data_IF_000161297803
#
_entry.id   IF_000161297803
#
_cell.length_a   1.000
_cell.length_b   1.000
_cell.length_c   1.000
_cell.angle_alpha   90.00
_cell.angle_beta   90.00
_cell.angle_gamma   90.00
#
_symmetry.space_group_name_H-M   'P 1'
#
loop_
_entity.id
_entity.type
_entity.pdbx_description
1 polymer ?
#
# COMPACT_ATOMS: atom_id res chain seq x y z
N UNK A 1 -14.00 9.38 3.01
CA UNK A 1 -13.92 8.14 2.95
C UNK A 1 -14.75 8.31 4.85
N UNK A 2 -15.24 6.80 5.08
CA UNK A 2 -15.95 6.84 6.78
C UNK A 2 -14.87 7.42 8.20
N UNK A 3 -13.31 6.76 7.87
CA UNK A 3 -12.48 6.84 8.88
C UNK A 3 -12.03 8.79 8.95
N UNK A 4 -12.47 9.79 7.53
CA UNK A 4 -11.90 11.17 7.57
C UNK A 4 -13.34 11.69 8.82
N UNK A 5 -14.52 11.58 8.72
CA UNK A 5 -15.88 12.10 9.10
C UNK A 5 -15.38 12.02 10.81
N UNK A 6 -15.00 11.65 11.48
CA UNK A 6 -14.86 11.52 12.70
C UNK A 6 -13.59 12.60 13.06
N UNK A 7 -12.37 12.99 12.15
CA UNK A 7 -11.13 13.58 12.77
C UNK A 7 -11.20 14.74 11.82
N UNK A 8 -12.36 15.29 11.03
CA UNK A 8 -12.46 16.54 10.08
C UNK A 8 -12.16 17.43 10.61
N UNK A 9 -12.42 18.48 11.63
CA UNK A 9 -11.81 19.85 11.66
C UNK A 9 -10.37 19.65 12.16
N UNK A 10 -9.56 18.15 12.54
CA UNK A 10 -8.34 18.57 12.68
C UNK A 10 -7.61 18.54 11.40
N UNK A 11 -7.70 17.61 10.33
CA UNK A 11 -7.08 18.01 9.00
C UNK A 11 -6.75 18.87 8.58
N UNK A 12 -5.93 18.74 8.49
CA UNK A 12 -4.89 19.66 7.38
C UNK A 12 -5.99 19.69 6.11
N UNK A 13 -5.88 20.91 5.12
CA UNK A 13 -6.55 21.02 3.56
C UNK A 13 -5.30 20.20 2.63
N UNK A 14 -5.92 19.16 2.31
CA UNK A 14 -5.09 18.45 0.93
C UNK A 14 -5.92 18.22 0.24
N UNK A 15 -5.54 18.76 -1.37
CA UNK A 15 -6.24 18.51 -2.19
C UNK A 15 -5.74 16.70 -2.93
N UNK A 16 -6.50 16.51 -3.10
CA UNK A 16 -6.93 14.85 -3.59
C UNK A 16 -6.71 14.43 -5.53
N UNK A 17 -5.59 14.11 -6.13
CA UNK A 17 -5.67 13.60 -7.16
C UNK A 17 -6.46 11.84 -7.20
N UNK A 18 -6.88 11.84 -8.80
CA UNK A 18 -7.12 9.91 -9.05
C UNK A 18 -5.90 9.42 -8.48
N UNK A 19 -6.15 7.71 -7.87
CA UNK A 19 -5.02 6.99 -7.19
C UNK A 19 -5.11 6.45 -8.89
N UNK A 20 -3.67 5.90 -8.69
CA UNK A 20 -3.25 5.02 -9.51
C UNK A 20 -3.93 3.48 -9.61
N UNK A 21 -5.01 3.26 -9.35
CA UNK A 21 -5.83 2.21 -9.84
C UNK A 21 -6.26 1.54 -11.29
N UNK A 22 -5.42 0.93 -11.90
CA UNK A 22 -5.45 0.35 -13.00
C UNK A 22 -6.88 -0.98 -13.10
N UNK A 23 -7.20 -1.35 -11.97
CA UNK A 23 -8.32 -2.41 -12.51
C UNK A 23 -9.86 -1.34 -12.96
N UNK A 24 -9.69 -0.56 -12.14
CA UNK A 24 -11.22 0.28 -12.36
C UNK A 24 -10.99 1.52 -13.23
N UNK A 25 -10.03 2.12 -13.33
CA UNK A 25 -9.80 3.73 -14.10
C UNK A 25 -8.99 3.72 -15.36
N UNK A 26 -8.27 2.24 -15.46
CA UNK A 26 -7.36 2.16 -16.90
C UNK A 26 -8.68 1.80 -17.72
N UNK A 27 -8.60 3.00 -19.15
CA UNK A 27 -9.80 2.68 -20.14
C UNK A 27 -8.92 1.62 -20.79
N UNK A 28 -10.09 0.67 -21.28
CA UNK A 28 -9.81 -0.73 -22.13
C UNK A 28 -8.58 -0.34 -23.04
N UNK A 29 -8.83 0.95 -23.60
CA UNK A 29 -7.57 1.74 -25.30
C UNK A 29 -6.71 1.52 -24.59
N UNK A 30 -6.39 2.43 -23.43
CA UNK A 30 -5.26 3.00 -23.14
C UNK A 30 -3.88 1.56 -22.11
N UNK A 31 -2.72 2.23 -22.57
CA UNK A 31 -1.90 1.20 -22.41
C UNK A 31 -1.48 1.63 -20.42
N UNK A 32 -0.58 0.97 -20.20
CA UNK A 32 -0.28 1.37 -18.40
C UNK A 32 0.75 2.57 -18.17
N UNK A 33 1.23 2.62 -19.44
CA UNK A 33 2.52 3.35 -19.28
C UNK A 33 1.43 4.99 -19.79
N UNK A 34 0.47 4.60 -20.90
CA UNK A 34 -0.52 6.08 -21.11
C UNK A 34 -1.48 6.49 -20.13
N UNK A 35 -2.01 5.42 -18.94
CA UNK A 35 -2.40 6.01 -17.97
C UNK A 35 -1.72 6.39 -16.67
N UNK A 36 -0.26 6.00 -16.73
CA UNK A 36 0.44 6.56 -16.00
C UNK A 36 0.72 7.98 -15.64
N UNK A 37 0.88 8.43 -17.25
CA UNK A 37 1.40 9.45 -17.96
C UNK A 37 -0.27 10.42 -17.41
N UNK A 38 -1.59 9.97 -18.08
CA UNK A 38 -2.21 10.91 -17.55
C UNK A 38 -2.72 10.97 -16.08
N UNK A 39 -2.44 10.20 -15.31
CA UNK A 39 -2.54 10.49 -13.80
C UNK A 39 -1.06 11.39 -13.81
N UNK A 40 -0.17 11.77 -13.96
CA UNK A 40 0.80 12.69 -13.81
C UNK A 40 0.73 14.01 -14.01
N UNK A 41 -0.27 13.83 -15.64
CA UNK A 41 -0.52 15.22 -15.56
C UNK A 41 -1.38 15.69 -15.11
N UNK A 42 -2.57 14.85 -14.66
CA UNK A 42 -3.48 15.64 -13.87
C UNK A 42 -3.11 15.96 -12.30
N UNK A 43 -2.01 15.29 -11.92
CA UNK A 43 -1.28 15.77 -11.14
C UNK A 43 -0.36 17.65 -11.16
N UNK A 44 0.22 17.78 -12.32
CA UNK A 44 0.61 18.59 -13.02
C UNK A 44 -0.21 19.99 -12.98
N UNK A 45 -1.46 19.61 -13.68
CA UNK A 45 -2.76 20.43 -13.96
C UNK A 45 -2.89 21.48 -12.66
N UNK A 46 -2.80 20.40 -11.45
CA UNK A 46 -3.36 20.28 -10.42
C UNK A 46 -2.53 21.38 -9.20
N UNK A 47 -0.92 21.01 -9.80
CA UNK A 47 -0.22 22.12 -9.11
C UNK A 47 -0.37 23.23 -9.90
N UNK A 48 -0.16 23.49 -11.50
CA UNK A 48 -0.74 24.68 -11.66
C UNK A 48 -1.45 25.27 -11.40
N UNK A 49 -3.11 24.76 -11.19
CA UNK A 49 -4.15 25.36 -10.92
C UNK A 49 -4.14 25.91 -9.28
N UNK A 50 -3.25 25.08 -8.26
CA UNK A 50 -2.94 25.89 -6.61
C UNK A 50 -2.12 26.84 -7.12
N UNK A 51 -1.50 26.80 -8.14
CA UNK A 51 -0.01 27.87 -7.70
C UNK A 51 1.23 26.67 -7.21
N UNK A 52 2.07 26.58 -8.06
CA UNK A 52 3.01 25.82 -7.58
C UNK A 52 4.18 26.27 -6.28
N UNK A 53 3.90 27.70 -5.98
CA UNK A 53 4.52 28.18 -4.86
C UNK A 53 3.71 27.44 -3.19
N UNK A 54 2.61 27.44 -3.68
CA UNK A 54 1.30 26.98 -2.87
C UNK A 54 1.39 25.67 -2.02
N UNK A 55 2.14 24.81 -3.24
CA UNK A 55 2.11 23.50 -3.01
C UNK A 55 3.45 23.11 -2.34
N UNK A 56 3.94 22.26 -1.01
CA UNK A 56 4.85 22.03 -0.81
C UNK A 56 5.36 20.27 -1.17
N UNK A 57 4.17 19.73 -1.21
CA UNK A 57 4.67 18.11 -1.40
C UNK A 57 3.41 17.94 -2.28
N UNK A 58 3.71 16.48 -2.95
CA UNK A 58 2.93 15.04 -3.04
C UNK A 58 3.05 14.34 -2.75
N UNK A 59 2.00 13.42 -1.47
CA UNK A 59 2.32 12.47 -0.75
C UNK A 59 1.69 11.30 -1.73
N UNK A 60 2.03 10.04 -1.65
CA UNK A 60 1.33 8.89 -2.10
C UNK A 60 1.78 7.82 -0.93
N UNK A 61 1.19 6.75 -0.90
CA UNK A 61 1.70 5.33 -0.55
C UNK A 61 2.27 4.79 -1.98
N UNK A 62 3.42 4.51 -2.12
CA UNK A 62 4.39 3.55 -2.79
C UNK A 62 3.38 2.75 -3.50
N UNK A 63 2.95 1.78 -2.90
CA UNK A 63 1.84 0.36 -3.15
C UNK A 63 0.56 1.30 -2.00
N UNK A 64 -0.23 0.93 -2.18
CA UNK A 64 -1.28 1.41 -1.90
C UNK A 64 -1.65 0.64 -0.88
N UNK A 65 -2.06 0.93 0.60
CA UNK A 65 -1.87 -0.33 1.41
C UNK A 65 -3.62 -0.76 1.71
N UNK A 66 -4.39 -0.37 3.15
CA UNK A 66 -5.19 -1.15 3.59
C UNK A 66 -6.44 -0.65 2.83
N UNK A 67 -6.65 0.77 2.58
CA UNK A 67 -8.09 1.65 1.96
C UNK A 67 -8.48 1.44 0.96
N UNK A 68 -7.70 0.50 0.04
CA UNK A 68 -7.82 0.18 -1.30
C UNK A 68 -7.13 -1.64 -2.24
N UNK A 69 -6.86 -1.70 -0.91
CA UNK A 69 -6.81 -3.49 -0.98
C UNK A 69 -5.33 -3.44 -2.17
N UNK A 70 -4.16 -3.25 -1.84
CA UNK A 70 -2.64 -3.04 -2.27
C UNK A 70 -3.01 -2.79 -4.24
N UNK A 71 -3.00 -1.49 -4.06
CA UNK A 71 -2.93 -0.78 -5.14
C UNK A 71 -1.83 -0.84 -5.83
N UNK A 72 -0.97 -1.74 -6.80
CA UNK A 72 -0.19 -1.74 -7.93
C UNK A 72 0.07 -0.63 -8.40
N UNK A 73 1.10 0.39 -8.49
CA UNK A 73 1.22 1.50 -9.70
C UNK A 73 1.66 0.70 -11.00
N UNK A 74 0.87 1.53 -12.35
CA UNK A 74 1.33 0.70 -13.72
C UNK A 74 3.03 1.01 -13.69
N UNK A 75 3.95 0.80 -14.11
CA UNK A 75 5.03 0.94 -14.84
C UNK A 75 5.10 2.00 -15.09
N UNK A 76 6.56 3.17 -14.66
CA UNK A 76 6.04 4.39 -14.54
C UNK A 76 5.66 5.79 -14.30
N UNK A 77 4.72 5.21 -13.48
CA UNK A 77 3.73 6.10 -12.73
C UNK A 77 4.77 7.15 -11.72
N UNK A 78 5.50 6.50 -11.07
CA UNK A 78 5.96 7.36 -9.89
C UNK A 78 7.43 8.00 -11.21
N UNK A 79 8.01 7.50 -11.80
CA UNK A 79 8.81 8.06 -12.42
C UNK A 79 8.19 9.37 -13.06
N UNK A 80 7.01 9.42 -13.90
CA UNK A 80 6.49 10.74 -14.20
C UNK A 80 6.05 11.49 -13.26
N UNK A 81 5.19 11.13 -12.29
CA UNK A 81 4.92 11.94 -10.58
C UNK A 81 6.73 12.96 -10.62
N UNK A 82 7.31 12.01 -10.37
CA UNK A 82 8.56 12.43 -10.06
C UNK A 82 9.25 13.50 -10.37
N UNK A 83 9.30 13.35 -11.84
CA UNK A 83 9.47 14.28 -12.87
C UNK A 83 8.32 15.41 -12.76
N UNK A 84 7.38 15.43 -13.03
CA UNK A 84 6.50 15.98 -12.74
C UNK A 84 7.01 17.12 -11.36
N UNK A 85 6.96 16.56 -10.04
CA UNK A 85 7.61 17.50 -8.65
C UNK A 85 8.50 18.02 -9.03
N UNK A 86 10.05 17.59 -9.87
CA UNK A 86 10.95 18.72 -10.10
C UNK A 86 10.72 19.53 -10.78
N UNK A 87 9.74 19.44 -12.07
CA UNK A 87 10.03 20.57 -12.71
C UNK A 87 9.18 21.79 -12.08
N UNK A 88 8.01 21.31 -10.62
CA UNK A 88 7.49 22.66 -10.13
C UNK A 88 8.05 22.77 -8.45
N UNK A 89 9.18 22.28 -8.55
CA UNK A 89 9.85 22.12 -6.99
C UNK A 89 9.22 21.45 -5.91
N UNK A 90 8.06 20.84 -6.63
CA UNK A 90 7.40 20.84 -5.38
C UNK A 90 8.32 18.53 -4.66
N UNK A 91 8.04 18.63 -3.17
CA UNK A 91 8.70 17.55 -2.52
C UNK A 91 7.68 16.51 -3.00
N UNK A 92 8.51 15.30 -3.15
CA UNK A 92 7.68 13.71 -3.05
C UNK A 92 7.95 13.00 -1.92
N UNK A 93 7.15 12.84 -1.36
CA UNK A 93 6.88 12.07 -0.33
C UNK A 93 6.25 10.74 -0.55
N UNK A 94 6.99 9.62 -0.27
CA UNK A 94 6.66 8.41 -0.11
C UNK A 94 6.35 7.79 1.09
N UNK A 95 4.91 7.35 1.26
CA UNK A 95 4.69 6.31 2.38
C UNK A 95 5.00 4.94 1.93
N UNK A 96 5.87 3.99 2.74
CA UNK A 96 6.12 2.88 2.97
C UNK A 96 5.97 2.00 4.09
N UNK A 97 4.77 2.74 5.31
CA UNK A 97 4.64 1.92 6.05
C UNK A 97 4.33 0.90 6.32
N UNK A 98 3.71 0.56 5.08
CA UNK A 98 2.76 -1.04 4.74
C UNK A 98 4.19 -2.12 3.61
N UNK A 99 3.86 -0.87 3.03
CA UNK A 99 4.53 -1.21 1.48
C UNK A 99 6.34 -1.65 1.34
N UNK A 100 7.16 -0.87 2.77
CA UNK A 100 8.37 -1.01 2.60
C UNK A 100 9.08 -1.84 3.01
N UNK A 101 10.13 -1.89 3.90
CA UNK A 101 10.81 -2.89 4.54
C UNK A 101 10.91 -3.96 4.63
N UNK A 102 11.55 -4.44 3.14
CA UNK A 102 11.25 -6.16 2.66
C UNK A 102 9.71 -6.39 2.09
N UNK A 103 8.90 -6.21 2.26
CA UNK A 103 7.36 -6.46 2.12
C UNK A 103 6.72 -7.19 1.04
N UNK A 104 7.66 -6.45 -0.23
CA UNK A 104 7.43 -6.03 -1.69
C UNK A 104 8.86 -6.69 -2.40
N UNK A 105 9.66 -7.31 -1.81
CA UNK A 105 10.65 -7.76 -1.63
C UNK A 105 11.89 -6.74 -1.76
N UNK A 106 12.01 -5.79 -2.25
CA UNK A 106 13.20 -5.09 -1.77
C UNK A 106 13.11 -4.22 -0.72
N UNK A 107 13.92 -3.56 -0.44
CA UNK A 107 14.30 -2.84 1.17
C UNK A 107 13.34 -1.90 1.25
N UNK A 108 13.01 -0.95 0.09
CA UNK A 108 11.87 -0.10 -0.01
C UNK A 108 11.29 -0.39 -1.33
N UNK A 109 9.98 -0.25 -1.60
CA UNK A 109 8.44 -0.37 -2.77
C UNK A 109 9.45 0.35 -3.89
N UNK A 110 9.87 1.67 -3.67
CA UNK A 110 9.82 2.82 -4.38
C UNK A 110 11.47 1.98 -5.41
N UNK A 111 12.34 1.09 -5.22
CA UNK A 111 13.22 0.70 -5.60
C UNK A 111 12.46 -0.11 -6.84
N UNK A 112 11.78 -0.56 -6.68
CA UNK A 112 11.32 -0.82 -8.59
C UNK A 112 10.67 -0.26 -9.17
N UNK A 113 10.28 1.02 -9.04
CA UNK A 113 10.08 2.41 -9.69
C UNK A 113 11.40 3.14 -10.10
N UNK A 114 12.25 2.55 -9.59
CA UNK A 114 14.20 3.71 -9.90
C UNK A 114 13.41 5.05 -9.70
N UNK A 115 13.19 5.01 -8.16
CA UNK A 115 12.73 7.17 -7.75
C UNK A 115 13.17 6.86 -6.36
N UNK A 116 14.00 8.11 -6.01
CA UNK A 116 13.99 8.65 -4.21
C UNK A 116 13.35 9.90 -4.52
N UNK A 117 12.40 9.19 -3.31
CA UNK A 117 11.84 10.45 -3.08
C UNK A 117 12.63 11.65 -1.96
N UNK A 118 11.81 12.48 -1.88
CA UNK A 118 12.74 13.67 -0.73
C UNK A 118 12.64 13.25 0.74
N UNK A 119 11.43 12.88 1.11
CA UNK A 119 11.16 11.92 2.54
C UNK A 119 10.37 10.77 1.86
N UNK A 120 11.01 9.60 2.94
CA UNK A 120 10.33 8.51 2.82
C UNK A 120 9.92 8.37 4.16
N UNK A 121 8.80 7.95 4.67
CA UNK A 121 7.90 7.29 5.40
C UNK A 121 8.19 5.77 5.98
N UNK A 122 8.45 5.12 6.68
CA UNK A 122 8.54 3.79 7.05
C UNK A 122 8.47 3.30 8.38
N UNK A 123 7.90 2.35 8.40
CA UNK A 123 7.45 2.18 9.92
C UNK A 123 7.42 0.27 10.41
N UNK A 124 6.35 -0.31 11.13
CA UNK A 124 5.99 -1.32 11.14
C UNK A 124 6.70 -2.88 10.84
N UNK A 125 6.98 -3.25 9.44
CA UNK A 125 8.48 -3.87 9.19
C UNK A 125 9.97 -3.27 9.85
N UNK A 126 9.70 -2.12 9.53
CA UNK A 126 11.52 -1.58 10.53
C UNK A 126 11.33 -2.51 11.79
N UNK A 127 10.51 -2.61 12.61
CA UNK A 127 10.55 -3.02 14.10
C UNK A 127 9.57 -4.51 14.10
N UNK A 128 9.41 -5.10 13.19
CA UNK A 128 9.27 -6.71 12.77
C UNK A 128 7.57 -6.91 13.56
N UNK A 129 7.55 -5.98 14.28
CA UNK A 129 5.79 -5.88 15.55
C UNK A 129 6.44 -6.05 16.94
N UNK A 130 8.20 -5.97 17.13
CA UNK A 130 8.46 -6.32 18.39
C UNK A 130 8.69 -5.01 19.29
N UNK A 131 8.82 -4.08 18.56
CA UNK A 131 8.35 -2.57 19.38
C UNK A 131 7.87 -1.65 18.39
N UNK A 132 7.07 -0.74 19.17
CA UNK A 132 6.48 0.69 18.22
C UNK A 132 8.07 1.26 18.02
N UNK A 133 7.82 1.80 16.34
CA UNK A 133 9.54 1.93 15.69
C UNK A 133 8.35 2.86 14.33
N UNK A 134 8.75 4.37 14.33
CA UNK A 134 8.58 5.09 12.73
C UNK A 134 10.11 5.72 12.56
N UNK A 135 9.94 5.94 11.39
CA UNK A 135 11.25 7.05 10.90
C UNK A 135 10.84 7.86 9.51
N UNK A 136 11.29 9.08 9.45
CA UNK A 136 11.42 9.09 8.21
C UNK A 136 13.07 9.76 7.46
N UNK A 137 13.07 9.10 6.10
CA UNK A 137 14.58 9.28 5.46
C UNK A 137 14.47 10.33 4.80
N UNK A 138 14.94 11.38 4.97
CA UNK A 138 14.97 12.63 4.21
C UNK A 138 16.22 12.85 3.33
N UNK A 139 16.23 13.62 2.17
CA UNK A 139 17.51 13.53 1.25
C UNK A 139 18.24 14.79 1.97
N UNK A 140 19.92 14.97 2.32
CA UNK A 140 20.40 15.64 2.40
C UNK A 140 20.12 17.14 2.48
N UNK A 141 19.58 17.42 0.62
CA UNK A 141 19.31 18.34 0.64
C UNK A 141 18.39 19.14 1.57
N UNK A 142 17.36 18.65 2.40
CA UNK A 142 16.61 19.03 2.85
C UNK A 142 17.21 19.81 4.48
N UNK A 143 17.77 18.51 5.05
CA UNK A 143 18.67 18.68 6.04
C UNK A 143 19.46 20.36 6.14
N UNK A 144 20.12 20.42 4.90
CA UNK A 144 21.33 21.75 4.37
C UNK A 144 20.34 22.76 4.95
N UNK A 145 19.08 22.92 4.15
CA UNK A 145 18.27 24.12 3.88
C UNK A 145 17.27 24.16 5.23
N UNK A 146 17.08 23.23 6.16
CA UNK A 146 17.16 23.04 7.46
C UNK A 146 18.29 24.19 8.26
N UNK A 147 19.25 23.48 8.26
CA UNK A 147 20.34 23.86 9.21
C UNK A 147 21.01 25.28 8.40
N UNK A 148 20.79 25.60 7.56
CA UNK A 148 21.32 26.96 6.77
C UNK A 148 20.19 28.44 7.11
N UNK A 149 18.82 27.48 7.40
CA UNK A 149 17.70 28.37 7.82
C UNK A 149 17.93 28.63 9.22
N UNK A 150 16.39 28.15 9.90
CA UNK A 150 16.00 28.14 11.17
C UNK A 150 17.57 27.53 12.11
N UNK A 151 18.36 26.49 11.49
CA UNK A 151 19.21 26.01 12.49
C UNK A 151 18.51 24.86 12.89
N UNK A 152 17.34 24.93 13.26
CA UNK A 152 16.67 23.89 14.32
C UNK A 152 15.64 22.82 13.27
N UNK A 153 15.52 21.66 14.06
CA UNK A 153 14.21 20.57 13.48
C UNK A 153 13.42 21.37 14.69
N UNK A 154 12.06 21.52 14.08
CA UNK A 154 11.05 21.81 15.64
C UNK A 154 10.27 21.17 15.60
N UNK A 155 10.37 19.37 15.41
CA UNK A 155 9.89 18.15 15.83
C UNK A 155 10.28 17.47 16.31
N UNK A 156 9.89 16.70 17.61
CA UNK A 156 9.65 15.38 18.38
C UNK A 156 9.17 15.13 19.08
N UNK A 157 9.21 14.08 19.83
CA UNK A 157 8.82 13.08 20.88
C UNK A 157 9.71 12.87 21.67
N UNK A 158 8.89 12.79 23.15
CA UNK A 158 9.72 12.31 24.20
C UNK A 158 10.34 11.58 24.25
N UNK A 159 10.23 10.24 23.48
CA UNK A 159 10.49 9.02 23.37
C UNK A 159 11.03 8.60 21.92
N UNK A 160 11.36 9.70 21.26
CA UNK A 160 12.43 9.91 19.70
C UNK A 160 13.80 9.11 20.10
N UNK A 161 14.46 8.28 19.44
CA UNK A 161 15.35 7.44 19.40
C UNK A 161 15.42 6.58 20.43
N UNK A 162 13.75 6.29 21.11
CA UNK A 162 14.14 5.22 21.85
C UNK A 162 15.07 4.07 22.08
N UNK A 163 16.14 3.99 22.77
CA UNK A 163 17.05 3.02 22.59
C UNK A 163 16.53 1.74 22.54
N UNK A 164 15.43 0.83 23.16
CA UNK A 164 15.36 -0.31 22.88
C UNK A 164 14.56 -0.65 21.61
N UNK A 165 13.47 0.69 21.53
CA UNK A 165 13.13 0.32 19.96
C UNK A 165 13.77 0.59 18.71
N UNK A 166 15.22 1.25 18.91
CA UNK A 166 16.21 1.47 18.03
C UNK A 166 16.93 -0.38 18.03
N UNK A 167 17.03 -0.87 19.32
CA UNK A 167 18.11 -1.82 19.06
C UNK A 167 17.14 -2.92 18.65
N UNK A 168 15.75 -3.14 18.70
CA UNK A 168 14.67 -4.08 18.31
C UNK A 168 14.64 -4.19 16.79
N UNK A 169 14.43 -2.70 16.08
CA UNK A 169 14.46 -2.21 14.80
C UNK A 169 16.11 -2.50 14.40
N UNK A 170 17.28 -2.89 14.99
CA UNK A 170 18.11 -2.59 14.15
C UNK A 170 18.48 -4.72 14.50
N UNK A 171 17.95 -5.08 15.44
CA UNK A 171 18.00 -6.86 15.42
C UNK A 171 17.41 -7.07 14.33
N UNK A 172 15.98 -6.78 13.77
CA UNK A 172 15.01 -6.94 12.68
C UNK A 172 15.79 -6.71 11.23
N UNK A 173 16.51 -5.86 10.94
CA UNK A 173 17.32 -5.48 9.74
C UNK A 173 18.32 -6.56 9.63
N UNK A 174 18.73 -6.81 10.64
CA UNK A 174 20.25 -8.02 10.53
C UNK A 174 19.75 -8.99 10.25
N UNK A 175 18.62 -9.42 10.59
CA UNK A 175 17.61 -11.03 10.20
C UNK A 175 17.37 -10.42 9.05
N UNK A 176 16.76 -9.63 8.53
CA UNK A 176 16.17 -9.47 7.05
C UNK A 176 17.38 -9.84 5.89
N UNK A 177 18.62 -8.89 6.67
CA UNK A 177 20.41 -9.08 5.52
C UNK A 177 20.57 -10.75 5.96
N UNK A 178 20.83 -11.20 6.94
CA UNK A 178 21.92 -12.18 7.08
C UNK A 178 20.93 -13.88 6.36
N UNK A 179 19.63 -13.31 6.41
CA UNK A 179 18.40 -14.56 6.08
C UNK A 179 18.07 -15.02 5.07
N UNK A 180 18.49 -13.97 4.00
CA UNK A 180 18.34 -13.04 2.62
C UNK A 180 16.94 -12.93 2.18
N UNK A 181 16.37 -12.38 3.58
CA UNK A 181 14.55 -12.30 3.71
C UNK A 181 13.99 -11.60 2.31
N UNK A 182 15.00 -10.84 1.55
CA UNK A 182 14.29 -9.96 0.56
C UNK A 182 14.28 -11.05 -0.74
N UNK A 183 15.11 -11.55 -0.91
CA UNK A 183 15.33 -12.99 -2.19
C UNK A 183 13.96 -13.60 -1.60
N UNK A 184 13.70 -14.65 -0.83
CA UNK A 184 12.63 -15.20 0.17
C UNK A 184 11.01 -14.72 -0.29
N UNK A 185 10.99 -13.02 -0.09
CA UNK A 185 9.86 -12.81 0.20
C UNK A 185 9.55 -12.22 -1.44
N UNK A 186 10.71 -12.23 -2.81
CA UNK A 186 10.16 -12.35 -3.71
C UNK A 186 9.42 -13.96 -4.15
N UNK A 187 10.56 -14.82 -4.13
CA UNK A 187 9.74 -16.72 -4.18
C UNK A 187 8.61 -16.88 -3.59
N UNK A 188 8.33 -16.49 -2.56
CA UNK A 188 7.13 -16.87 -1.76
C UNK A 188 6.04 -15.67 -2.34
N UNK A 189 6.72 -14.48 -2.63
CA UNK A 189 5.21 -13.78 -3.37
C UNK A 189 4.82 -14.32 -4.73
N UNK A 190 5.56 -14.77 -5.55
CA UNK A 190 5.56 -15.67 -6.87
C UNK A 190 4.75 -16.40 -6.73
N UNK A 191 4.92 -17.77 -5.84
CA UNK A 191 4.60 -18.87 -5.08
C UNK A 191 3.29 -18.32 -4.79
N UNK A 192 2.67 -17.39 -3.71
CA UNK A 192 1.63 -17.07 -3.29
C UNK A 192 0.82 -16.59 -4.15
N UNK A 193 1.26 -15.81 -5.35
CA UNK A 193 -0.12 -15.47 -6.41
C UNK A 193 -0.03 -16.55 -7.17
N UNK A 194 0.37 -17.31 -7.37
CA UNK A 194 0.32 -18.54 -8.47
C UNK A 194 -1.15 -18.94 -7.80
N UNK A 195 -0.79 -19.49 -6.42
CA UNK A 195 -1.77 -19.96 -5.61
C UNK A 195 -3.38 -19.48 -5.49
N UNK A 196 -2.95 -18.25 -5.23
CA UNK A 196 -4.31 -17.29 -5.39
C UNK A 196 -4.63 -17.50 -6.64
N UNK A 197 -4.21 -16.82 -7.66
CA UNK A 197 -4.66 -17.35 -8.86
C UNK A 197 -5.46 -18.48 -9.39
N UNK A 198 -4.69 -19.71 -8.15
CA UNK A 198 -5.19 -21.05 -9.13
C UNK A 198 -6.82 -21.54 -8.39
N UNK A 199 -6.75 -20.93 -7.00
CA UNK A 199 -7.84 -20.60 -6.13
C UNK A 199 -8.67 -20.29 -6.49
N UNK A 200 -8.49 -19.06 -6.56
CA UNK A 200 -9.98 -17.92 -6.74
C UNK A 200 -10.00 -16.81 -7.95
N UNK A 201 -8.86 -16.98 -8.70
CA UNK A 201 -8.33 -16.34 -10.56
C UNK A 201 -9.99 -16.56 -11.13
N UNK A 202 -10.63 -17.59 -11.14
CA UNK A 202 -11.98 -18.07 -12.10
C UNK A 202 -13.34 -17.75 -11.40
N UNK A 203 -13.26 -17.51 -9.70
CA UNK A 203 -13.97 -17.28 -8.87
C UNK A 203 -14.97 -16.27 -9.58
N UNK A 204 -16.13 -16.45 -9.31
CA UNK A 204 -17.10 -15.35 -10.05
C UNK A 204 -17.43 -14.07 -9.38
N UNK A 205 -16.79 -14.09 -7.89
CA UNK A 205 -16.91 -13.14 -7.42
C UNK A 205 -15.70 -12.20 -6.48
N UNK A 206 -14.59 -12.78 -7.47
CA UNK A 206 -13.30 -11.84 -7.24
C UNK A 206 -12.83 -11.09 -8.95
N UNK A 207 -13.05 -9.70 -8.74
CA UNK A 207 -12.68 -9.61 -9.76
C UNK A 207 -11.28 -9.02 -9.67
N UNK A 208 -10.42 -8.74 -8.84
CA UNK A 208 -8.60 -8.96 -8.96
C UNK A 208 -8.04 -9.04 -8.05
N UNK A 209 -6.72 -10.06 -8.33
CA UNK A 209 -5.77 -10.34 -7.29
C UNK A 209 -4.64 -9.82 -7.86
N UNK A 210 -4.09 -8.59 -6.65
CA UNK A 210 -2.98 -7.58 -7.19
C UNK A 210 -2.17 -7.51 -5.84
N UNK A 211 -0.92 -7.44 -6.96
CA UNK A 211 -0.10 -7.34 -5.13
C UNK A 211 1.51 -7.46 -5.54
N UNK A 212 2.48 -7.58 -4.40
CA UNK A 212 4.17 -7.76 -5.16
C UNK A 212 4.96 -8.52 -3.83
N UNK A 213 5.30 -9.12 -4.05
CA UNK A 213 6.13 -9.91 -3.03
C UNK A 213 5.22 -10.73 -2.10
N UNK A 214 5.00 -10.74 -0.36
CA UNK A 214 4.35 -11.15 0.25
C UNK A 214 2.89 -10.02 0.86
N UNK A 215 2.37 -8.81 -0.19
CA UNK A 215 2.10 -8.00 0.26
C UNK A 215 0.85 -8.18 -0.95
N UNK A 216 -0.23 -8.72 -1.04
CA UNK A 216 -1.64 -8.99 -1.81
C UNK A 216 -2.82 -8.40 -1.51
N UNK A 217 -3.97 -8.46 -2.54
CA UNK A 217 -5.10 -8.02 -2.40
C UNK A 217 -5.70 -8.62 -3.43
N UNK A 218 -7.01 -9.17 -2.83
CA UNK A 218 -8.23 -9.70 -3.50
C UNK A 218 -9.35 -8.74 -3.49
N UNK A 219 -9.94 -8.03 -4.11
CA UNK A 219 -11.12 -7.25 -4.51
C UNK A 219 -11.94 -8.48 -4.84
N UNK A 220 -12.85 -8.16 -4.05
CA UNK A 220 -14.62 -8.35 -4.31
C UNK A 220 -15.45 -8.19 -4.78
N UNK A 221 -16.26 -8.38 -5.89
CA UNK A 221 -17.09 -7.73 -6.94
C UNK A 221 -18.63 -8.54 -6.84
N UNK A 222 -19.55 -7.97 -6.88
CA UNK A 222 -20.85 -8.90 -7.35
C UNK A 222 -20.96 -9.37 -8.45
N UNK A 223 -20.26 -8.50 -9.99
CA UNK A 223 -20.61 -8.72 -11.15
C UNK A 223 -19.18 -8.77 -11.56
N UNK A 224 -18.05 -9.48 -12.26
CA UNK A 224 -16.96 -9.04 -12.58
C UNK A 224 -17.03 -8.55 -13.96
N UNK A 225 -17.86 -8.55 -14.78
CA UNK A 225 -17.82 -8.00 -16.38
C UNK A 225 -18.38 -6.25 -15.96
N UNK A 226 -19.22 -6.02 -15.15
CA UNK A 226 -19.07 -4.66 -14.74
C UNK A 226 -17.94 -3.79 -13.90
N UNK A 227 -18.12 -5.20 -12.83
CA UNK A 227 -16.81 -4.52 -12.01
C UNK A 227 -17.92 -4.14 -10.84
N UNK A 228 -19.18 -4.25 -10.75
CA UNK A 228 -20.02 -3.88 -9.29
C UNK A 228 -19.46 -4.24 -8.46
N UNK A 229 -19.91 -3.13 -7.54
CA UNK A 229 -19.23 -3.98 -5.73
C UNK A 229 -20.88 -4.11 -5.31
N UNK A 230 -21.01 -5.34 -4.38
CA UNK A 230 -21.66 -5.65 -3.44
C UNK A 230 -22.04 -4.59 -2.36
N UNK A 231 -23.33 -4.50 -2.29
CA UNK A 231 -24.35 -3.43 -1.21
C UNK A 231 -23.36 -3.68 0.47
N UNK A 232 -23.17 -2.20 0.24
CA UNK A 232 -22.34 -1.99 1.75
C UNK A 232 -22.78 -2.33 3.10
N UNK A 233 -24.36 -2.47 2.50
CA UNK A 233 -25.20 -3.12 3.83
C UNK A 233 -24.82 -4.31 4.32
N UNK A 234 -24.29 -5.93 3.53
CA UNK A 234 -24.23 -6.57 3.27
C UNK A 234 -22.82 -7.11 4.33
N UNK A 235 -21.99 -6.06 3.88
CA UNK A 235 -20.67 -5.68 5.56
C UNK A 235 -19.82 -7.01 5.40
N UNK A 236 -19.86 -7.38 3.61
CA UNK A 236 -19.07 -8.69 3.28
C UNK A 236 -17.48 -8.92 4.07
N UNK A 237 -17.02 -7.88 3.75
CA UNK A 237 -15.10 -7.90 4.40
C UNK A 237 -15.91 -8.10 5.87
N UNK A 238 -16.55 -8.04 6.88
CA UNK A 238 -16.51 -8.56 8.06
C UNK A 238 -17.16 -10.40 8.46
N UNK A 239 -17.97 -10.48 7.68
CA UNK A 239 -18.63 -11.75 7.20
C UNK A 239 -17.37 -12.92 6.78
N UNK A 240 -16.49 -12.31 5.90
CA UNK A 240 -15.12 -12.68 5.90
C UNK A 240 -14.42 -12.56 6.57
N UNK A 241 -13.83 -11.66 7.55
CA UNK A 241 -12.90 -11.98 8.70
C UNK A 241 -13.41 -13.07 9.75
N UNK A 242 -15.08 -13.16 10.02
CA UNK A 242 -15.76 -13.87 11.06
C UNK A 242 -15.11 -15.35 10.18
N UNK A 243 -15.78 -15.71 8.64
CA UNK A 243 -15.59 -16.82 8.37
C UNK A 243 -13.59 -17.43 7.93
N UNK A 244 -13.04 -16.26 7.85
CA UNK A 244 -11.60 -16.71 7.83
C UNK A 244 -11.20 -17.00 9.27
N UNK A 245 -11.16 -16.78 10.28
CA UNK A 245 -11.02 -16.97 11.39
C UNK A 245 -12.15 -18.08 12.15
N UNK A 246 -13.06 -18.64 11.56
CA UNK A 246 -13.64 -19.70 11.75
C UNK A 246 -12.73 -21.00 11.53
N UNK A 247 -12.42 -20.82 10.08
CA UNK A 247 -11.13 -21.46 9.37
C UNK A 247 -9.87 -21.57 10.19
N UNK A 248 -9.66 -20.83 10.70
CA UNK A 248 -7.92 -20.48 11.64
C UNK A 248 -7.13 -19.84 10.33
N UNK A 249 -7.78 -18.72 9.45
CA UNK A 249 -7.07 -18.23 9.07
C UNK A 249 -7.41 -16.44 9.63
N UNK A 250 -6.38 -15.81 9.62
CA UNK A 250 -6.47 -14.88 10.08
C UNK A 250 -6.04 -13.86 8.83
N UNK A 251 -6.75 -12.89 8.71
CA UNK A 251 -6.31 -11.82 6.98
C UNK A 251 -7.33 -10.68 7.30
N UNK A 252 -7.03 -9.38 6.79
CA UNK A 252 -7.64 -8.27 6.93
C UNK A 252 -8.35 -8.15 6.21
N UNK A 253 -10.10 -8.00 5.83
CA UNK A 253 -10.65 -7.59 4.91
C UNK A 253 -11.38 -6.37 5.73
N UNK A 254 -11.33 -5.44 4.31
CA UNK A 254 -12.29 -4.28 4.36
C UNK A 254 -12.84 -3.92 3.38
N UNK A 255 -14.17 -3.21 3.83
CA UNK A 255 -15.21 -2.48 3.50
C UNK A 255 -14.48 -1.19 2.55
N UNK A 256 -15.33 -0.36 1.64
CA UNK A 256 -14.79 0.88 1.02
C UNK A 256 -14.14 1.23 -0.17
N UNK A 257 -13.74 -0.28 -0.61
CA UNK A 257 -12.18 -0.13 -1.43
C UNK A 257 -12.61 0.88 -3.02
N UNK A 258 -13.90 1.19 -3.46
CA UNK A 258 -14.09 1.69 -4.58
C UNK A 258 -13.90 3.34 -4.51
N UNK A 259 -14.70 3.48 -3.16
CA UNK A 259 -15.09 5.23 -3.27
C UNK A 259 -14.72 5.73 -1.27
N UNK A 260 -14.29 4.83 -0.84
CA UNK A 260 -14.67 4.87 1.13
C UNK A 260 -15.79 4.42 1.23
N UNK A 261 -16.89 3.48 0.74
CA UNK A 261 -18.33 3.26 0.97
C UNK A 261 -18.51 2.33 0.33
N UNK A 262 -18.10 1.89 -1.30
CA UNK A 262 -18.49 0.70 -1.76
C UNK A 262 -17.25 -0.11 -1.77
N UNK A 263 -17.28 -1.59 -2.18
CA UNK A 263 -16.62 -2.41 -2.40
C UNK A 263 -15.88 -2.89 -0.98
N UNK A 264 -15.04 -3.97 -1.86
CA UNK A 264 -15.36 -4.95 -0.09
C UNK A 264 -13.83 -5.87 -1.05
N UNK A 265 -12.69 -5.86 -0.05
CA UNK A 265 -11.31 -6.50 -0.14
C UNK A 265 -10.99 -7.47 0.88
N UNK A 266 -9.92 -7.99 0.61
CA UNK A 266 -9.08 -8.66 1.58
C UNK A 266 -7.48 -8.84 1.11
N UNK A 267 -6.63 -8.18 2.43
CA UNK A 267 -5.60 -7.92 2.60
C UNK A 267 -4.48 -8.99 2.87
N UNK A 268 -3.88 -9.45 2.09
CA UNK A 268 -2.81 -10.49 2.98
C UNK A 268 -1.56 -9.84 3.00
N UNK A 269 -0.80 -10.36 4.27
CA UNK A 269 0.47 -9.97 4.63
C UNK A 269 0.88 -10.97 5.31
N UNK A 270 1.40 -12.41 5.22
CA UNK A 270 2.19 -13.20 6.03
C UNK A 270 3.46 -13.04 6.32
N UNK A 271 3.97 -13.66 7.05
CA UNK A 271 5.26 -13.07 7.65
C UNK A 271 6.43 -14.07 6.50
N UNK A 272 7.25 -13.17 6.32
CA UNK A 272 8.55 -13.31 5.05
C UNK A 272 9.01 -14.87 5.27
N UNK A 273 8.80 -15.57 6.39
CA UNK A 273 9.08 -17.12 6.86
C UNK A 273 8.43 -17.66 6.49
N UNK A 274 7.12 -17.26 6.14
CA UNK A 274 6.09 -18.41 5.72
C UNK A 274 6.46 -19.22 5.33
N UNK A 275 6.31 -20.89 4.87
CA UNK A 275 6.45 -22.03 4.38
C UNK A 275 5.60 -22.14 3.53
N UNK A 276 5.72 -23.25 2.02
CA UNK A 276 5.34 -22.84 0.95
C UNK A 276 3.99 -24.01 1.14
N UNK A 277 3.92 -24.51 2.45
CA UNK A 277 2.29 -25.45 2.47
C UNK A 277 1.66 -24.42 3.65
N UNK A 278 2.41 -23.41 4.38
CA UNK A 278 1.73 -22.79 4.84
C UNK A 278 0.77 -21.33 3.95
N UNK A 279 1.89 -21.31 2.60
CA UNK A 279 1.09 -20.31 2.12
C UNK A 279 0.34 -21.25 0.74
N UNK A 280 0.25 -22.32 0.34
CA UNK A 280 -0.73 -23.25 -0.04
C UNK A 280 -2.37 -23.23 0.93
N UNK A 281 -2.05 -23.55 2.54
CA UNK A 281 -2.96 -23.02 3.46
C UNK A 281 -3.82 -21.91 3.27
N UNK A 282 -3.45 -20.75 3.10
CA UNK A 282 -3.97 -19.67 3.16
C UNK A 282 -4.83 -19.41 1.82
N UNK A 283 -3.89 -19.68 0.72
CA UNK A 283 -4.89 -19.77 -0.49
C UNK A 283 -6.45 -20.59 -0.68
N UNK A 284 -6.35 -21.69 0.25
CA UNK A 284 -7.68 -22.68 0.09
C UNK A 284 -8.49 -22.10 1.26
N UNK A 285 -7.70 -21.80 2.37
CA UNK A 285 -8.42 -21.08 3.88
C UNK A 285 -9.13 -19.95 3.15
N UNK A 286 -8.77 -19.09 2.60
CA UNK A 286 -9.07 -17.96 1.72
C UNK A 286 -10.01 -18.10 1.18
N UNK A 287 -9.72 -19.20 0.18
CA UNK A 287 -11.34 -19.34 -0.98
C UNK A 287 -12.45 -19.87 -0.12
N UNK A 288 -12.49 -20.63 1.03
CA UNK A 288 -13.26 -21.65 1.86
C UNK A 288 -13.92 -20.42 2.61
N UNK A 289 -13.64 -19.54 3.35
CA UNK A 289 -13.70 -18.52 4.05
C UNK A 289 -14.71 -17.28 3.21
N UNK A 290 -14.40 -17.14 1.63
CA UNK A 290 -15.21 -16.29 0.76
C UNK A 290 -16.37 -16.73 0.44
N UNK A 291 -15.99 -18.29 0.07
CA UNK A 291 -17.03 -19.31 -0.20
C UNK A 291 -18.01 -19.15 0.82
N UNK A 292 -17.91 -19.24 2.10
CA UNK A 292 -18.80 -19.53 3.30
C UNK A 292 -19.17 -17.97 3.42
N UNK A 293 -18.69 -17.15 3.47
CA UNK A 293 -19.23 -15.96 3.55
C UNK A 293 -20.66 -15.49 2.39
N UNK A 294 -20.15 -15.76 1.50
CA UNK A 294 -21.03 -15.26 0.40
C UNK A 294 -22.31 -16.52 0.12
N UNK A 295 -22.34 -17.76 0.62
CA UNK A 295 -23.69 -18.37 1.21
C UNK A 295 -24.66 -17.87 2.01
N UNK A 296 -24.38 -17.14 2.57
CA UNK A 296 -24.68 -16.59 3.54
C UNK A 296 -25.21 -14.73 3.10
N UNK A 297 -25.19 -14.64 1.90
CA UNK A 297 -25.87 -13.63 1.33
C UNK A 297 -26.79 -14.14 0.56
#
# INVERSE_FOLDING_TARGET
AWRRAQFAPLLIDATHVSPCYPYREQAATETPEAYGQRLAQELEATIIRLGSDQVIAFVAETLGGATAGVLVPVPGYFKAVREVCDRHGVLLILDEVMCGMGRTGTLHACEFEKVTPDLLAIAKGLGGGYQPIGAVLAQGKLVEAMSAGSGFFQHGHTYLGHAVACAAALAVQRVIERDGLLARVREAGERLQALLQASLGSHCHVGEIRGRGLFWGVELVQDRESKAPFDPQLKLHARIKREALTHGLMVYPMGGTVDGRYGDHVLLAPPFITSDTELAMIAELLREAIDSALASV
#
